data_IF_101103485140
#
_entry.id   IF_101103485140
#
_cell.length_a   1.000
_cell.length_b   1.000
_cell.length_c   1.000
_cell.angle_alpha   90.00
_cell.angle_beta   90.00
_cell.angle_gamma   90.00
#
_symmetry.space_group_name_H-M   'P 1'
#
loop_
_entity.id
_entity.type
_entity.pdbx_description
1 polymer ?
#
# COMPACT_ATOMS: atom_id res chain seq x y z
N UNK A 1 7.25 11.60 -7.86
CA UNK A 1 6.30 11.72 -7.21
C UNK A 1 6.19 10.62 -5.92
N UNK A 2 5.68 11.51 -4.49
CA UNK A 2 5.79 10.46 -3.60
C UNK A 2 4.47 11.01 -2.70
N UNK A 3 3.40 10.38 -2.77
CA UNK A 3 2.00 11.08 -2.25
C UNK A 3 1.16 10.36 -1.18
N UNK A 4 0.59 10.39 -0.96
CA UNK A 4 -0.36 9.72 0.10
C UNK A 4 -0.27 8.67 1.30
N UNK A 5 0.73 9.24 2.17
CA UNK A 5 0.82 8.36 3.30
C UNK A 5 -0.01 7.59 4.08
N UNK A 6 0.13 7.02 4.67
CA UNK A 6 -0.81 6.31 5.42
C UNK A 6 0.16 5.34 6.60
N UNK A 7 -0.22 4.96 8.03
CA UNK A 7 0.43 4.73 8.90
C UNK A 7 -0.39 3.27 9.19
N UNK A 8 -0.14 2.66 9.99
CA UNK A 8 -0.22 0.95 10.25
C UNK A 8 0.96 0.81 11.30
N UNK A 9 0.29 0.58 12.21
CA UNK A 9 1.02 0.23 13.34
C UNK A 9 0.52 -1.50 14.15
N UNK A 10 1.49 -2.41 14.15
CA UNK A 10 1.46 -3.70 14.51
C UNK A 10 2.54 -4.66 15.62
N UNK A 11 2.45 -4.73 16.56
CA UNK A 11 3.40 -5.33 17.51
C UNK A 11 4.36 -4.11 18.05
N UNK A 12 4.05 -3.01 18.26
CA UNK A 12 4.65 -1.80 18.34
C UNK A 12 5.45 -1.17 17.63
N UNK A 13 5.71 -1.72 16.77
CA UNK A 13 6.26 -1.24 15.27
C UNK A 13 5.33 -0.14 14.24
N UNK A 14 5.86 0.56 13.67
CA UNK A 14 5.27 2.36 13.03
C UNK A 14 5.44 1.91 12.22
N UNK A 15 4.42 1.61 10.63
CA UNK A 15 4.87 1.69 9.12
C UNK A 15 4.11 2.65 8.31
N UNK A 16 5.12 3.46 7.55
CA UNK A 16 4.15 4.20 6.74
C UNK A 16 3.95 3.60 5.07
N UNK A 17 3.27 3.40 4.89
CA UNK A 17 2.85 3.20 2.93
C UNK A 17 3.31 4.82 2.89
N UNK A 18 3.82 4.79 1.36
CA UNK A 18 3.22 5.51 0.63
C UNK A 18 3.48 5.69 -1.24
N UNK A 19 2.43 6.29 -1.84
CA UNK A 19 2.39 6.07 -3.36
C UNK A 19 3.46 6.84 -4.16
N UNK A 20 3.97 6.18 -5.19
CA UNK A 20 5.29 6.84 -5.64
C UNK A 20 5.05 6.23 -7.64
N UNK A 21 5.90 7.00 -8.17
CA UNK A 21 5.71 7.04 -9.55
C UNK A 21 4.54 8.05 -10.40
N UNK A 22 4.40 8.59 -11.25
CA UNK A 22 3.47 9.44 -12.06
C UNK A 22 2.09 8.15 -12.04
N UNK A 23 0.62 8.71 -11.68
CA UNK A 23 -0.36 8.17 -11.33
C UNK A 23 -1.29 7.98 -13.03
N UNK A 24 -0.25 8.78 -13.97
CA UNK A 24 -0.86 8.65 -15.55
C UNK A 24 -0.55 7.72 -16.60
N UNK A 25 0.40 7.21 -15.35
CA UNK A 25 0.87 5.24 -16.05
C UNK A 25 0.15 4.03 -15.49
N UNK A 26 1.18 3.10 -15.90
CA UNK A 26 0.42 1.71 -14.67
C UNK A 26 1.37 1.55 -13.80
N UNK A 27 2.70 2.14 -13.33
CA UNK A 27 3.72 2.20 -12.43
C UNK A 27 3.67 2.82 -11.01
N UNK A 28 2.59 3.47 -11.31
CA UNK A 28 1.90 3.84 -10.10
C UNK A 28 1.85 2.55 -9.19
N UNK A 29 2.31 2.95 -7.90
CA UNK A 29 2.85 1.61 -6.43
C UNK A 29 2.89 1.99 -5.20
N UNK A 30 2.73 1.50 -4.21
CA UNK A 30 3.07 1.66 -2.80
C UNK A 30 4.24 1.16 -2.52
N UNK A 31 5.40 1.85 -1.96
CA UNK A 31 6.68 1.52 -0.54
C UNK A 31 5.82 1.58 0.33
N UNK A 32 6.95 1.55 1.21
CA UNK A 32 6.84 1.32 2.60
C UNK A 32 8.41 1.73 3.54
N UNK A 33 7.86 2.69 4.56
CA UNK A 33 8.72 3.24 5.50
C UNK A 33 8.16 2.31 6.43
N UNK A 34 9.57 1.95 8.04
CA UNK A 34 9.22 1.69 9.32
C UNK A 34 9.80 2.87 9.87
N UNK A 35 9.26 3.06 10.79
CA UNK A 35 9.71 4.14 12.30
C UNK A 35 11.08 2.82 12.80
N UNK A 36 12.29 3.18 12.49
CA UNK A 36 13.34 2.32 13.35
C UNK A 36 14.00 3.28 14.78
N UNK A 37 13.68 4.19 14.43
CA UNK A 37 14.34 5.37 15.50
C UNK A 37 12.86 5.61 16.07
N UNK A 38 13.57 6.87 17.60
CA UNK A 38 12.44 7.02 18.18
C UNK A 38 11.93 8.39 17.81
N UNK A 39 12.46 8.92 16.43
CA UNK A 39 12.12 10.34 16.71
C UNK A 39 11.12 10.79 14.76
N UNK A 40 9.55 10.35 14.75
CA UNK A 40 9.03 10.36 13.69
C UNK A 40 9.30 11.51 12.78
N UNK A 41 10.09 13.03 12.89
CA UNK A 41 9.97 13.96 12.50
C UNK A 41 11.34 13.95 12.01
N UNK A 42 12.33 12.72 12.30
CA UNK A 42 13.50 12.79 11.91
C UNK A 42 13.77 11.95 10.78
N UNK A 43 14.42 11.79 9.69
CA UNK A 43 14.15 11.57 8.30
C UNK A 43 15.17 10.44 8.60
N UNK A 44 16.24 10.50 9.46
CA UNK A 44 17.20 9.14 9.71
C UNK A 44 16.48 8.02 10.50
N UNK A 45 15.25 8.36 11.04
CA UNK A 45 14.79 7.59 11.94
C UNK A 45 13.76 6.26 10.76
N UNK A 46 13.82 6.62 9.83
CA UNK A 46 12.50 5.91 8.98
C UNK A 46 13.44 5.36 8.11
N UNK A 47 13.11 3.71 8.23
CA UNK A 47 13.86 2.92 7.18
C UNK A 47 12.93 2.34 6.04
N UNK A 48 13.32 2.80 4.86
CA UNK A 48 12.88 2.17 3.77
C UNK A 48 13.16 1.31 3.10
N UNK A 49 11.77 0.28 3.04
CA UNK A 49 12.16 -0.72 2.19
C UNK A 49 12.55 -0.76 0.69
N UNK A 50 13.19 -1.71 0.53
CA UNK A 50 14.16 -1.88 -1.04
C UNK A 50 12.97 -2.32 -1.54
N UNK A 51 12.20 -2.96 -1.96
CA UNK A 51 11.36 -3.22 -2.48
C UNK A 51 9.81 -3.34 -2.82
N UNK A 52 8.88 -2.59 -3.66
CA UNK A 52 7.65 -2.10 -3.94
C UNK A 52 6.93 -3.49 -3.06
N UNK A 53 5.78 -2.36 -2.12
CA UNK A 53 4.74 -3.51 -1.63
C UNK A 53 3.41 -3.68 -2.31
N UNK A 54 3.22 -3.22 -3.07
CA UNK A 54 1.60 -3.60 -4.19
C UNK A 54 2.36 -3.19 -5.53
N UNK A 55 2.40 -3.40 -6.29
CA UNK A 55 2.82 -3.53 -7.94
C UNK A 55 1.49 -3.80 -8.99
N UNK A 56 1.44 -3.59 -9.91
CA UNK A 56 0.82 -3.86 -10.98
C UNK A 56 0.43 -5.60 -11.45
N UNK A 57 -0.37 -5.96 -11.03
CA UNK A 57 -0.43 -7.44 -11.03
C UNK A 57 -2.10 -7.93 -11.43
N UNK A 58 -1.92 -9.32 -12.09
CA UNK A 58 -3.67 -10.30 -11.73
C UNK A 58 -4.91 -8.80 -12.44
N UNK A 59 -4.39 -8.28 -13.58
CA UNK A 59 -5.03 -7.65 -14.23
C UNK A 59 -5.67 -6.67 -13.25
N UNK A 60 -4.74 -5.86 -12.45
CA UNK A 60 -4.96 -4.57 -11.68
C UNK A 60 -3.56 -3.41 -11.68
N UNK A 61 -3.89 -2.38 -12.49
CA UNK A 61 -3.05 -1.49 -12.93
C UNK A 61 -2.80 -0.20 -12.21
N UNK A 62 -1.50 0.28 -11.53
CA UNK A 62 -1.28 0.98 -11.10
C UNK A 62 -2.09 1.56 -9.89
N UNK A 63 -1.89 0.33 -8.76
CA UNK A 63 -2.43 0.36 -7.71
C UNK A 63 -1.53 1.33 -6.37
N UNK A 64 -2.54 1.78 -5.89
CA UNK A 64 -1.75 2.96 -4.80
C UNK A 64 -2.89 4.11 -4.24
N UNK A 65 -2.59 5.06 -3.78
CA UNK A 65 -3.39 5.63 -2.50
C UNK A 65 -4.01 5.27 -1.48
N UNK A 66 -3.34 4.05 -0.90
CA UNK A 66 -3.80 3.11 0.49
C UNK A 66 -4.47 3.53 1.32
N UNK A 67 -5.41 3.35 1.99
CA UNK A 67 -5.61 3.10 3.55
C UNK A 67 -5.86 1.99 3.88
N UNK A 68 -5.72 2.23 5.58
CA UNK A 68 -5.84 0.85 6.67
C UNK A 68 -7.13 0.08 6.92
N UNK A 69 -7.87 -0.62 7.41
CA UNK A 69 -8.71 -0.47 8.10
C UNK A 69 -8.62 -2.02 9.24
N UNK A 70 -9.54 -2.39 9.89
CA UNK A 70 -9.90 -3.54 10.88
C UNK A 70 -10.91 -3.66 10.48
N UNK A 71 -11.30 -5.42 10.66
CA UNK A 71 -12.53 -5.64 10.96
C UNK A 71 -13.21 -5.36 12.17
N UNK A 72 -14.47 -4.96 12.33
CA UNK A 72 -15.34 -4.86 13.28
C UNK A 72 -14.61 -5.53 14.29
N UNK A 73 -14.42 -6.98 14.36
CA UNK A 73 -14.07 -7.81 15.55
C UNK A 73 -12.53 -7.98 15.61
N UNK A 74 -11.83 -6.97 15.04
CA UNK A 74 -10.38 -6.90 15.21
C UNK A 74 -9.37 -7.66 14.47
N UNK A 75 -9.98 -8.52 14.36
CA UNK A 75 -9.58 -9.80 13.81
C UNK A 75 -9.14 -9.95 12.24
N UNK A 76 -8.93 -9.11 11.59
CA UNK A 76 -8.90 -8.90 10.12
C UNK A 76 -8.09 -7.63 10.14
N UNK A 77 -6.77 -7.64 9.07
CA UNK A 77 -6.02 -6.38 8.53
C UNK A 77 -6.43 -5.98 7.11
N UNK A 78 -7.09 -4.94 6.71
CA UNK A 78 -7.11 -4.65 5.36
C UNK A 78 -6.88 -3.17 4.63
N UNK A 79 -6.39 -3.62 3.43
CA UNK A 79 -5.98 -2.72 2.35
C UNK A 79 -7.31 -2.24 1.91
N UNK A 80 -7.58 -0.91 1.89
CA UNK A 80 -8.18 -0.28 0.69
C UNK A 80 -7.61 0.77 -0.14
N UNK A 81 -7.81 0.58 -1.96
CA UNK A 81 -6.68 1.13 -2.91
C UNK A 81 -7.63 1.36 -3.55
N UNK A 82 -6.95 2.26 -4.69
CA UNK A 82 -8.05 2.22 -6.12
C UNK A 82 -6.78 1.94 -7.13
N UNK A 83 -7.27 1.44 -7.81
CA UNK A 83 -6.56 0.68 -9.54
C UNK A 83 -7.09 0.68 -10.48
N UNK A 84 -6.45 0.88 -12.05
CA UNK A 84 -7.49 0.66 -13.34
C UNK A 84 -7.25 -0.84 -13.75
N UNK A 85 -8.15 -1.25 -14.78
CA UNK A 85 -8.47 -2.30 -15.03
C UNK A 85 -7.92 -2.83 -16.18
N UNK A 86 -7.46 -1.38 -17.13
CA UNK A 86 -6.27 -1.48 -18.06
C UNK A 86 -5.08 -0.62 -18.17
N UNK A 87 -4.01 -1.14 -18.31
CA UNK A 87 -2.44 -0.33 -18.48
C UNK A 87 -2.47 1.15 -18.90
N UNK A 88 -3.49 1.14 -20.10
CA UNK A 88 -3.33 2.62 -20.80
C UNK A 88 -4.19 3.74 -20.03
N UNK A 89 -5.06 3.36 -18.60
CA UNK A 89 -5.52 4.20 -17.84
C UNK A 89 -4.72 4.89 -16.96
N UNK A 90 -5.26 5.93 -16.45
CA UNK A 90 -4.16 6.54 -15.31
C UNK A 90 -4.65 7.32 -14.48
N UNK A 91 -4.36 8.39 -14.12
CA UNK A 91 -5.56 9.09 -12.85
C UNK A 91 -6.64 9.52 -13.30
N UNK A 92 -7.55 9.52 -14.15
CA UNK A 92 -8.97 9.71 -14.43
C UNK A 92 -10.25 9.09 -13.93
N UNK A 93 -11.36 9.11 -14.05
CA UNK A 93 -12.32 8.37 -13.80
C UNK A 93 -12.45 7.15 -13.64
N UNK A 94 -11.48 6.18 -14.38
CA UNK A 94 -11.24 4.98 -14.65
C UNK A 94 -10.97 3.90 -13.68
N UNK A 95 -10.09 4.91 -12.18
CA UNK A 95 -9.76 3.83 -11.32
C UNK A 95 -11.00 3.53 -10.49
N UNK A 96 -10.65 2.61 -9.87
CA UNK A 96 -12.04 1.81 -8.91
C UNK A 96 -11.54 1.60 -7.42
N UNK A 97 -12.18 2.01 -6.68
CA UNK A 97 -11.53 0.97 -5.77
C UNK A 97 -11.81 -0.22 -5.20
N UNK A 98 -10.53 -0.64 -4.34
CA UNK A 98 -10.42 -1.93 -4.06
C UNK A 98 -10.32 -2.41 -2.70
N UNK A 99 -10.58 -3.64 -2.12
CA UNK A 99 -10.01 -4.00 -1.19
C UNK A 99 -9.72 -5.19 -0.75
N UNK A 100 -8.70 -5.44 -0.11
CA UNK A 100 -8.17 -6.98 -0.03
C UNK A 100 -7.90 -6.63 1.56
N UNK A 101 -7.76 -8.58 2.27
CA UNK A 101 -7.18 -8.36 3.05
C UNK A 101 -5.33 -8.39 3.27
N UNK A 102 -4.93 -8.28 4.28
CA UNK A 102 -3.33 -8.49 4.66
C UNK A 102 -3.25 -9.22 5.79
N UNK A 103 -1.75 -9.51 5.53
CA UNK A 103 -1.37 -10.19 6.83
C UNK A 103 0.09 -9.70 7.26
N UNK A 104 0.83 -10.17 8.14
CA UNK A 104 2.17 -9.25 8.47
C UNK A 104 2.86 -11.19 8.49
N UNK A 105 3.65 -10.86 7.54
CA UNK A 105 5.14 -11.82 7.70
C UNK A 105 5.29 -12.60 8.95
N UNK A 106 6.50 -13.27 8.97
CA UNK A 106 7.13 -13.77 9.91
C UNK A 106 7.77 -12.75 10.91
N UNK A 107 8.30 -12.05 10.19
CA UNK A 107 9.20 -11.15 10.62
C UNK A 107 8.50 -9.37 11.41
N UNK A 108 7.33 -9.82 11.18
CA UNK A 108 6.11 -8.83 11.63
C UNK A 108 6.14 -7.58 10.86
N UNK A 109 6.32 -7.71 9.64
CA UNK A 109 6.53 -6.83 8.44
C UNK A 109 5.21 -6.76 7.47
N UNK A 110 4.50 -5.86 7.08
CA UNK A 110 3.22 -6.22 6.48
C UNK A 110 3.78 -6.59 4.80
N UNK A 111 2.54 -7.57 4.19
CA UNK A 111 2.92 -8.43 3.48
C UNK A 111 1.49 -8.23 3.01
N UNK A 112 0.77 -7.13 1.54
CA UNK A 112 -0.13 -6.98 0.98
C UNK A 112 -0.06 -7.82 -0.04
N UNK A 113 0.80 -8.76 -0.64
CA UNK A 113 0.80 -9.91 -1.40
C UNK A 113 0.47 -9.07 -2.61
N UNK A 114 0.28 -9.58 -4.25
CA UNK A 114 -0.03 -9.13 -4.99
C UNK A 114 -1.66 -8.48 -5.02
N UNK A 115 -2.12 -7.64 -6.08
CA UNK A 115 -3.89 -6.91 -5.66
C UNK A 115 -4.46 -8.46 -6.09
N UNK A 116 -5.36 -8.23 -5.61
CA UNK A 116 -6.35 -9.56 -5.60
C UNK A 116 -7.06 -9.58 -7.34
N UNK A 117 -6.95 -10.42 -7.99
CA UNK A 117 -7.92 -10.60 -9.34
C UNK A 117 -9.39 -10.30 -9.05
N UNK A 118 -9.96 -9.07 -9.74
CA UNK A 118 -10.61 -8.42 -10.17
C UNK A 118 -12.16 -9.53 -9.86
N UNK A 119 -13.29 -8.94 -9.22
CA UNK A 119 -14.10 -10.17 -8.81
C UNK A 119 -13.89 -11.68 -7.59
N UNK A 120 -12.46 -11.57 -7.18
CA UNK A 120 -12.76 -12.48 -6.01
C UNK A 120 -12.94 -12.04 -4.71
#
# INVERSE_FOLDING_TARGET
VTEAPAIVQHDGRTFMSYSTNPCHGPNYKLGMLELTGGKPLQPGDWTKNSTPMLVAANGVYGPGHNGFFTSPDGSEDWLVYHGNALETEGCGNTRSVRVQKFEYDNGGYPNFGEPATPGT
#
